data_IF_050158885831
#
_entry.id   IF_050158885831
#
_cell.length_a   1.000
_cell.length_b   1.000
_cell.length_c   1.000
_cell.angle_alpha   90.00
_cell.angle_beta   90.00
_cell.angle_gamma   90.00
#
_symmetry.space_group_name_H-M   'P 1'
#
loop_
_entity.id
_entity.type
_entity.pdbx_description
1 polymer ?
#
# COMPACT_ATOMS: atom_id res chain seq x y z
N UNK A 1 10.92 45.70 3.08
CA UNK A 1 11.14 45.03 1.47
C UNK A 1 11.91 43.79 2.09
N UNK A 2 11.34 42.81 1.85
CA UNK A 2 11.71 41.32 1.97
C UNK A 2 12.35 40.65 0.72
N UNK A 3 13.37 40.45 0.93
CA UNK A 3 14.77 39.95 -0.04
C UNK A 3 13.46 38.37 -0.78
N UNK A 4 13.10 38.31 -1.72
CA UNK A 4 12.62 37.18 -2.58
C UNK A 4 13.86 36.83 -2.99
N UNK A 5 14.78 36.09 -2.73
CA UNK A 5 15.57 34.92 -3.09
C UNK A 5 14.97 33.76 -3.20
N UNK A 6 14.33 33.47 -4.69
CA UNK A 6 14.53 32.34 -5.09
C UNK A 6 15.48 31.28 -5.13
N UNK A 7 15.93 30.80 -4.08
CA UNK A 7 16.65 30.03 -4.13
C UNK A 7 16.40 28.46 -4.20
N UNK A 8 16.37 28.20 -5.36
CA UNK A 8 15.91 26.77 -5.81
C UNK A 8 16.40 25.42 -5.12
N UNK A 9 15.74 24.11 -4.84
CA UNK A 9 16.24 22.85 -4.54
C UNK A 9 17.66 22.97 -3.98
N UNK A 10 17.92 22.47 -2.59
CA UNK A 10 19.39 22.36 -2.31
C UNK A 10 20.37 20.91 -2.79
N UNK A 11 20.26 20.89 -4.03
CA UNK A 11 20.17 19.32 -4.11
C UNK A 11 22.01 19.02 -3.48
N UNK A 12 22.53 20.16 -3.93
CA UNK A 12 24.23 19.33 -3.17
C UNK A 12 24.38 19.26 -1.95
N UNK A 13 22.83 19.61 -0.85
CA UNK A 13 23.15 19.45 0.23
C UNK A 13 22.65 17.84 1.03
N UNK A 14 21.92 17.64 -0.03
CA UNK A 14 20.80 15.95 0.16
C UNK A 14 22.18 15.04 0.40
N UNK A 15 21.82 14.11 1.79
CA UNK A 15 22.87 12.98 1.97
C UNK A 15 21.61 12.01 1.55
N UNK A 16 20.82 12.02 2.16
CA UNK A 16 20.02 10.99 2.50
C UNK A 16 18.18 11.08 2.12
N UNK A 17 17.89 10.21 1.84
CA UNK A 17 16.28 10.63 1.36
C UNK A 17 15.27 9.19 2.02
N UNK A 18 13.95 10.29 2.46
CA UNK A 18 13.05 9.17 2.91
C UNK A 18 11.63 9.46 2.24
N UNK A 19 10.50 8.48 2.07
CA UNK A 19 9.76 8.37 2.06
C UNK A 19 8.60 8.71 2.87
N UNK A 20 7.50 9.49 2.47
CA UNK A 20 6.54 9.83 3.41
C UNK A 20 4.95 9.59 2.92
N UNK A 21 3.97 9.09 3.26
CA UNK A 21 3.96 8.70 4.63
C UNK A 21 4.95 8.04 5.12
N UNK A 22 5.30 7.35 6.29
CA UNK A 22 5.95 6.42 6.54
C UNK A 22 5.32 5.09 6.47
N UNK A 23 3.72 4.95 6.42
CA UNK A 23 2.88 4.16 6.50
C UNK A 23 1.60 5.17 5.62
N UNK A 24 1.20 4.28 4.22
CA UNK A 24 0.07 5.10 3.83
C UNK A 24 -1.19 4.12 3.73
N UNK A 25 -2.04 4.84 3.57
CA UNK A 25 -3.29 3.68 3.92
C UNK A 25 -4.28 3.99 2.41
N UNK A 26 -4.27 2.88 1.64
CA UNK A 26 -5.23 2.97 0.68
C UNK A 26 -6.21 1.63 1.05
N UNK A 27 -7.46 2.30 0.32
CA UNK A 27 -8.42 1.25 0.56
C UNK A 27 -9.37 0.48 -1.00
N UNK A 28 -9.45 -0.73 -1.00
CA UNK A 28 -10.47 -1.22 -1.93
C UNK A 28 -11.54 -0.72 -2.39
N UNK A 29 -11.95 -0.60 -3.06
CA UNK A 29 -12.84 -0.46 -4.01
C UNK A 29 -13.52 -0.58 -5.43
N UNK A 30 -14.95 -0.89 -5.69
CA UNK A 30 -15.39 -1.56 -7.35
C UNK A 30 -15.49 -0.80 -8.56
N UNK A 31 -14.85 0.80 -7.96
CA UNK A 31 -14.92 1.70 -9.37
C UNK A 31 -13.87 1.35 -9.76
N UNK A 32 -14.31 1.06 -11.20
CA UNK A 32 -12.91 1.15 -12.53
C UNK A 32 -12.44 2.39 -13.23
N UNK A 33 -13.22 3.73 -12.76
CA UNK A 33 -13.56 4.81 -13.06
C UNK A 33 -12.78 5.87 -12.60
N UNK A 34 -12.61 5.94 -11.12
CA UNK A 34 -11.64 6.81 -10.80
C UNK A 34 -11.79 6.34 -8.96
N UNK A 35 -10.81 7.03 -8.49
CA UNK A 35 -10.09 6.87 -7.06
C UNK A 35 -10.23 8.30 -6.14
N UNK A 36 -10.12 8.23 -5.01
CA UNK A 36 -9.43 9.54 -4.34
C UNK A 36 -8.16 9.27 -3.87
N UNK A 37 -7.87 10.41 -3.14
CA UNK A 37 -6.64 10.68 -2.35
C UNK A 37 -6.97 10.27 -0.81
N UNK A 38 -5.93 9.61 -0.35
CA UNK A 38 -6.11 9.60 0.94
C UNK A 38 -5.90 10.79 1.47
N UNK A 39 -6.71 10.94 2.94
CA UNK A 39 -6.64 12.62 3.71
C UNK A 39 -4.68 12.37 4.28
N UNK A 40 -4.03 13.23 3.60
CA UNK A 40 -2.64 14.09 4.02
C UNK A 40 -2.91 14.40 5.26
N UNK A 41 -3.85 14.82 6.13
CA UNK A 41 -3.87 15.56 7.33
C UNK A 41 -4.81 15.38 7.56
N UNK A 42 -5.31 15.87 9.27
CA UNK A 42 -6.38 15.28 9.75
C UNK A 42 -7.75 16.45 10.06
N UNK A 43 -7.04 17.25 8.87
CA UNK A 43 -7.93 18.58 8.50
C UNK A 43 -8.42 18.17 7.03
N UNK A 44 -7.97 17.87 6.08
CA UNK A 44 -8.18 17.25 4.89
C UNK A 44 -9.16 16.11 5.37
N UNK A 45 -9.00 14.90 6.23
CA UNK A 45 -10.11 14.12 6.74
C UNK A 45 -11.57 14.73 6.81
N UNK A 46 -11.65 15.85 6.90
CA UNK A 46 -13.06 16.67 7.49
C UNK A 46 -13.94 16.84 6.39
N UNK A 47 -13.57 16.69 5.27
CA UNK A 47 -13.80 16.93 3.57
C UNK A 47 -14.57 15.85 2.94
N UNK A 48 -15.55 15.89 1.99
CA UNK A 48 -15.47 14.70 1.26
C UNK A 48 -14.79 15.08 -0.23
N UNK A 49 -13.94 13.80 -0.67
CA UNK A 49 -13.08 13.91 -1.64
C UNK A 49 -14.01 14.86 -2.61
N UNK A 50 -13.32 15.60 -3.39
CA UNK A 50 -14.07 16.04 -4.82
C UNK A 50 -14.52 15.34 -6.01
N UNK A 51 -16.03 15.03 -6.18
CA UNK A 51 -16.82 14.23 -7.10
C UNK A 51 -17.28 12.83 -6.26
N UNK A 52 -17.10 13.16 -4.57
CA UNK A 52 -17.40 11.99 -3.68
C UNK A 52 -16.99 10.70 -4.19
N UNK A 53 -17.00 9.94 -3.35
CA UNK A 53 -16.97 8.87 -2.75
C UNK A 53 -17.24 7.39 -3.65
N UNK A 54 -18.16 7.29 -4.58
CA UNK A 54 -18.82 6.41 -5.76
C UNK A 54 -18.42 7.29 -7.03
N UNK A 55 -18.61 5.90 -8.17
CA UNK A 55 -18.71 6.86 -9.59
C UNK A 55 -20.20 7.12 -9.63
N UNK A 56 -20.90 7.19 -11.00
CA UNK A 56 -22.17 7.78 -11.53
C UNK A 56 -22.60 6.65 -11.73
N UNK A 57 -22.05 4.75 -11.62
CA UNK A 57 -22.81 3.69 -11.48
C UNK A 57 -23.16 3.79 -9.89
N UNK A 58 -22.83 4.44 -9.33
CA UNK A 58 -22.58 3.82 -7.44
C UNK A 58 -21.59 2.96 -6.87
N UNK A 59 -20.53 2.26 -7.87
CA UNK A 59 -19.45 1.84 -7.38
C UNK A 59 -18.87 2.40 -6.50
N UNK A 60 -18.29 1.99 -5.56
CA UNK A 60 -17.29 2.65 -4.35
C UNK A 60 -15.47 3.41 -5.31
N UNK A 61 -15.40 4.18 -5.07
CA UNK A 61 -14.32 4.73 -5.91
C UNK A 61 -12.97 4.12 -4.98
N UNK A 62 -11.79 3.52 -5.26
CA UNK A 62 -10.47 2.99 -4.18
C UNK A 62 -10.10 4.64 -3.60
N UNK A 63 -9.85 4.20 -2.41
CA UNK A 63 -8.84 5.52 -1.89
C UNK A 63 -7.30 4.96 -2.38
N UNK A 64 -6.40 5.80 -2.75
CA UNK A 64 -4.92 5.86 -3.63
C UNK A 64 -4.39 6.45 -2.25
N UNK A 65 -3.22 5.70 -1.60
CA UNK A 65 -2.00 6.08 -0.95
C UNK A 65 -1.28 6.77 -1.88
N UNK A 66 -1.24 8.39 -1.33
CA UNK A 66 0.36 8.95 -2.04
C UNK A 66 1.37 9.03 -1.26
N UNK A 67 2.48 9.13 -1.97
CA UNK A 67 3.64 9.19 -1.34
C UNK A 67 4.51 9.97 -1.93
N UNK A 68 5.50 10.96 -1.21
CA UNK A 68 6.67 11.98 -1.64
C UNK A 68 7.73 11.74 -0.78
N UNK A 69 9.29 12.04 -1.48
CA UNK A 69 10.45 11.74 -1.10
C UNK A 69 10.61 12.90 -0.53
N UNK A 70 11.52 12.83 0.11
CA UNK A 70 12.14 14.55 1.58
C UNK A 70 13.82 14.30 1.68
N UNK A 71 14.27 14.88 1.05
CA UNK A 71 15.62 15.16 1.06
C UNK A 71 16.33 15.70 2.34
N UNK A 72 17.30 14.77 2.75
CA UNK A 72 18.22 15.24 4.32
C UNK A 72 19.23 15.59 3.81
N UNK A 73 19.87 16.94 4.73
CA UNK A 73 21.37 17.17 4.99
C UNK A 73 22.23 15.99 5.85
N UNK A 74 23.71 15.97 5.39
CA UNK A 74 24.57 14.62 6.50
C UNK A 74 24.29 15.56 7.86
N UNK A 75 23.34 16.04 8.41
CA UNK A 75 23.21 16.47 9.88
C UNK A 75 22.08 15.87 10.09
N UNK A 76 20.93 15.51 9.05
CA UNK A 76 19.48 14.97 9.30
C UNK A 76 18.78 16.00 9.28
N UNK A 77 19.06 17.35 9.20
CA UNK A 77 18.07 18.09 8.69
C UNK A 77 17.39 17.85 7.61
N UNK A 78 16.04 17.96 7.51
CA UNK A 78 14.59 18.25 6.66
C UNK A 78 14.85 19.54 5.95
N UNK A 79 15.27 18.97 4.30
CA UNK A 79 15.76 19.62 3.06
C UNK A 79 14.42 20.34 2.62
N UNK A 80 12.92 19.98 2.69
CA UNK A 80 11.86 19.39 2.41
C UNK A 80 11.57 18.62 1.05
N UNK A 81 10.57 18.43 0.49
CA UNK A 81 10.08 17.78 -0.77
C UNK A 81 10.95 17.24 -2.01
N UNK A 82 11.45 16.98 -2.19
CA UNK A 82 12.20 16.72 -3.23
C UNK A 82 11.39 16.95 -4.50
N UNK A 83 11.81 18.05 -5.52
CA UNK A 83 11.19 18.51 -6.86
C UNK A 83 11.29 16.80 -7.50
N UNK A 84 10.09 16.54 -7.94
CA UNK A 84 10.11 14.98 -8.89
C UNK A 84 9.63 15.61 -10.32
N UNK A 85 9.31 17.13 -10.49
CA UNK A 85 9.62 17.55 -12.01
C UNK A 85 9.51 19.40 -12.05
N UNK A 86 10.51 19.45 -13.11
CA UNK A 86 10.58 21.22 -13.15
C UNK A 86 9.38 21.79 -13.15
N UNK A 87 9.40 22.70 -12.62
CA UNK A 87 8.92 24.05 -12.18
C UNK A 87 9.38 25.07 -13.32
N UNK A 88 8.39 26.22 -13.03
CA UNK A 88 8.88 27.17 -14.19
C UNK A 88 10.23 27.95 -14.28
N UNK A 89 10.23 28.23 -12.41
CA UNK A 89 11.03 29.07 -11.98
C UNK A 89 12.57 28.13 -11.19
N UNK A 90 12.34 26.64 -11.33
CA UNK A 90 13.17 25.79 -11.11
C UNK A 90 13.64 24.44 -12.27
N UNK A 91 14.02 24.79 -13.02
CA UNK A 91 14.17 23.13 -14.16
C UNK A 91 14.56 22.35 -13.66
N UNK A 92 15.53 22.03 -11.83
CA UNK A 92 16.47 20.71 -11.44
C UNK A 92 14.92 19.98 -11.17
N UNK A 93 14.60 18.80 -11.79
CA UNK A 93 14.04 17.43 -10.63
C UNK A 93 15.24 15.95 -10.89
N UNK A 94 14.39 15.81 -9.72
CA UNK A 94 15.36 14.50 -9.23
C UNK A 94 14.28 13.06 -10.41
N UNK A 95 14.77 12.37 -10.83
CA UNK A 95 14.69 11.58 -11.36
C UNK A 95 14.46 9.94 -10.43
N UNK A 96 13.22 9.24 -10.27
CA UNK A 96 12.75 8.49 -9.20
C UNK A 96 12.12 6.96 -9.64
N UNK A 97 13.28 6.22 -9.59
CA UNK A 97 12.21 4.91 -9.47
C UNK A 97 11.84 4.54 -8.14
N UNK A 98 10.49 3.95 -8.15
CA UNK A 98 9.71 3.54 -7.42
C UNK A 98 9.65 1.97 -7.16
N UNK A 99 9.62 1.90 -6.04
CA UNK A 99 9.06 0.01 -6.01
C UNK A 99 8.16 -0.16 -5.04
N UNK A 100 7.43 -1.15 -5.43
CA UNK A 100 6.05 -1.68 -4.16
C UNK A 100 5.72 -3.33 -4.28
N UNK A 101 5.90 -3.44 -2.85
CA UNK A 101 5.78 -5.21 -3.37
C UNK A 101 4.83 -5.53 -2.53
N UNK A 102 2.97 -5.34 -2.86
CA UNK A 102 2.11 -5.87 -1.93
C UNK A 102 2.18 -7.14 -1.93
N UNK A 103 1.62 -8.01 -0.61
CA UNK A 103 1.29 -9.36 -0.68
C UNK A 103 0.13 -9.52 0.14
N UNK A 104 -0.59 -10.88 0.08
CA UNK A 104 -1.78 -11.08 0.98
C UNK A 104 -1.26 -12.54 1.62
N UNK A 105 -1.26 -12.87 2.90
CA UNK A 105 -0.41 -13.83 3.53
C UNK A 105 -2.04 -14.48 4.20
N UNK A 106 -3.15 -13.99 4.70
CA UNK A 106 -4.32 -13.80 4.95
C UNK A 106 -4.74 -15.72 5.03
N UNK A 107 -4.35 -16.15 3.54
CA UNK A 107 -5.13 -17.61 3.33
C UNK A 107 -3.63 -18.49 4.02
N UNK A 108 -2.67 -18.05 4.20
CA UNK A 108 -1.54 -18.60 4.74
C UNK A 108 -1.21 -18.40 6.46
N UNK A 109 -2.37 -17.61 6.45
CA UNK A 109 -1.61 -17.45 8.06
C UNK A 109 -2.25 -18.30 9.32
N UNK A 110 -2.19 -17.84 10.39
CA UNK A 110 -2.49 -18.33 11.69
C UNK A 110 -4.44 -17.85 11.47
N UNK A 111 -5.43 -18.50 12.46
CA UNK A 111 -6.45 -18.08 12.69
C UNK A 111 -6.23 -17.17 13.98
N UNK A 112 -7.46 -16.51 13.62
CA UNK A 112 -7.14 -15.05 14.60
C UNK A 112 -7.72 -15.27 15.92
N UNK A 113 -8.23 -15.99 16.02
CA UNK A 113 -8.88 -16.38 17.54
C UNK A 113 -7.89 -17.34 18.52
N UNK A 114 -6.91 -18.10 17.69
CA UNK A 114 -6.08 -18.85 18.39
C UNK A 114 -4.48 -17.85 19.07
N UNK A 115 -4.85 -16.37 19.02
CA UNK A 115 -3.61 -16.04 19.46
C UNK A 115 -2.33 -15.26 17.87
N UNK A 116 -2.29 -14.03 17.85
CA UNK A 116 -1.14 -13.60 17.17
C UNK A 116 -0.01 -14.64 17.38
N UNK A 117 1.25 -14.94 16.34
CA UNK A 117 2.49 -15.76 16.08
C UNK A 117 2.47 -16.58 17.76
N UNK A 118 2.49 -16.26 18.87
CA UNK A 118 3.10 -15.99 20.46
C UNK A 118 2.59 -17.77 21.13
N UNK A 119 0.98 -18.48 20.51
CA UNK A 119 0.87 -19.43 21.11
C UNK A 119 0.88 -20.69 21.00
N UNK A 120 1.48 -21.49 21.56
CA UNK A 120 2.46 -22.97 21.60
C UNK A 120 1.43 -23.35 20.35
N UNK A 121 0.30 -23.53 20.05
CA UNK A 121 -0.90 -24.73 19.29
C UNK A 121 -1.90 -23.63 18.26
N UNK A 122 -1.42 -22.06 17.75
CA UNK A 122 -2.46 -22.08 16.72
C UNK A 122 -2.56 -22.79 15.82
N UNK A 123 -3.40 -22.25 15.33
CA UNK A 123 -4.28 -23.44 13.76
C UNK A 123 -4.14 -22.61 12.92
N UNK A 124 -3.42 -23.38 11.88
CA UNK A 124 -3.15 -22.51 10.48
C UNK A 124 -5.16 -22.18 9.74
N UNK A 125 -5.03 -21.13 9.26
CA UNK A 125 -5.90 -21.33 7.53
C UNK A 125 -5.79 -22.28 7.06
N UNK A 126 -6.50 -22.86 6.08
CA UNK A 126 -6.39 -23.75 4.93
C UNK A 126 -5.32 -24.89 5.57
N UNK A 127 -5.88 -25.37 6.73
CA UNK A 127 -5.23 -26.86 7.53
C UNK A 127 -4.78 -28.14 6.38
N UNK A 128 -3.93 -28.69 6.80
CA UNK A 128 -3.62 -30.11 5.71
C UNK A 128 -4.72 -30.67 4.97
N UNK A 129 -5.68 -30.30 4.84
CA UNK A 129 -6.85 -30.56 3.92
C UNK A 129 -6.81 -29.59 2.79
N UNK A 130 -6.47 -28.41 2.72
CA UNK A 130 -6.64 -27.66 1.74
C UNK A 130 -5.36 -27.38 1.38
N UNK A 131 -4.85 -28.31 1.48
CA UNK A 131 -3.25 -28.10 0.31
C UNK A 131 -2.66 -29.50 0.22
N UNK A 132 -2.73 -30.26 -0.75
CA UNK A 132 -2.02 -31.66 -1.20
C UNK A 132 -0.49 -31.43 -0.94
N UNK A 133 -0.11 -30.57 -0.59
CA UNK A 133 1.49 -30.04 -1.72
C UNK A 133 2.32 -29.73 -0.10
N UNK A 134 1.93 -29.26 1.00
CA UNK A 134 3.10 -28.82 2.00
C UNK A 134 3.40 -29.70 2.89
N UNK A 135 4.58 -29.82 3.21
CA UNK A 135 5.22 -30.53 4.43
C UNK A 135 4.27 -29.79 5.46
N UNK A 136 4.37 -31.00 6.31
CA UNK A 136 3.93 -30.55 7.60
C UNK A 136 4.23 -29.03 8.84
N UNK A 137 4.51 -28.22 7.70
CA UNK A 137 4.74 -26.94 8.63
C UNK A 137 4.10 -26.18 8.91
N UNK A 138 3.97 -25.73 10.19
CA UNK A 138 3.32 -24.61 11.27
C UNK A 138 4.26 -23.06 10.37
N UNK A 139 4.61 -23.29 9.53
CA UNK A 139 5.40 -21.60 9.05
C UNK A 139 4.58 -21.30 8.24
N UNK A 140 4.11 -20.38 8.24
CA UNK A 140 2.57 -19.63 7.04
C UNK A 140 3.65 -19.03 5.84
N UNK A 141 5.04 -18.90 6.13
CA UNK A 141 5.74 -18.73 5.18
C UNK A 141 6.25 -19.60 3.82
N UNK A 142 6.14 -21.03 4.51
CA UNK A 142 6.55 -21.80 3.66
C UNK A 142 5.43 -22.50 2.98
N UNK A 143 4.32 -21.59 2.70
CA UNK A 143 2.68 -22.09 2.08
C UNK A 143 2.25 -21.28 1.02
N UNK A 144 3.36 -20.94 0.11
CA UNK A 144 3.10 -20.34 -1.26
C UNK A 144 2.30 -20.03 -2.00
N UNK A 145 1.38 -21.31 -2.33
CA UNK A 145 -0.10 -21.35 -2.80
C UNK A 145 -1.21 -20.67 -2.33
N UNK A 146 -0.53 -20.29 -0.97
CA UNK A 146 -2.16 -19.80 -0.22
C UNK A 146 -1.75 -18.17 0.40
N UNK A 147 -0.24 -18.17 -0.44
CA UNK A 147 0.05 -16.20 -0.39
C UNK A 147 -0.18 -15.92 -1.77
N UNK A 148 -0.78 -14.48 -2.22
CA UNK A 148 -0.95 -13.94 -3.12
C UNK A 148 0.33 -13.14 -2.85
N UNK A 149 1.29 -13.36 -3.95
CA UNK A 149 2.52 -12.33 -4.47
C UNK A 149 2.48 -12.41 -5.62
N UNK A 150 2.54 -11.23 -6.07
CA UNK A 150 2.53 -10.84 -7.56
C UNK A 150 4.19 -10.39 -7.43
N UNK A 151 4.98 -10.41 -6.43
CA UNK A 151 6.28 -9.66 -6.50
C UNK A 151 6.30 -7.97 -6.87
N UNK A 152 7.55 -7.83 -6.75
CA UNK A 152 7.59 -5.86 -6.63
C UNK A 152 7.24 -5.46 -7.86
N UNK A 153 6.62 -4.59 -7.83
CA UNK A 153 6.40 -3.60 -9.15
C UNK A 153 6.89 -2.15 -8.94
N UNK A 154 7.82 -1.82 -10.03
CA UNK A 154 8.29 -0.23 -10.13
C UNK A 154 7.46 0.41 -10.98
N UNK A 155 7.82 1.58 -11.10
CA UNK A 155 7.12 2.77 -11.78
C UNK A 155 8.02 4.14 -11.67
N UNK A 156 9.11 4.42 -12.93
CA UNK A 156 9.43 5.63 -12.80
C UNK A 156 8.56 7.01 -12.69
N UNK A 157 8.93 7.53 -11.90
CA UNK A 157 8.13 9.34 -11.96
C UNK A 157 8.31 10.02 -12.95
N UNK A 158 9.23 9.81 -14.10
CA UNK A 158 9.16 10.46 -15.50
C UNK A 158 8.48 9.37 -16.61
N UNK A 159 7.87 9.61 -17.23
CA UNK A 159 7.57 9.43 -18.39
C UNK A 159 5.58 9.28 -18.74
N UNK A 160 5.17 8.88 -19.72
CA UNK A 160 3.81 9.12 -20.21
C UNK A 160 3.05 7.69 -18.91
N UNK A 161 1.71 8.06 -18.63
CA UNK A 161 1.30 7.33 -17.61
C UNK A 161 1.81 5.21 -18.02
N UNK A 162 2.35 5.46 -16.68
CA UNK A 162 2.95 4.24 -16.59
C UNK A 162 1.96 3.21 -15.55
N UNK A 163 1.52 2.39 -16.32
CA UNK A 163 0.29 1.82 -14.72
C UNK A 163 1.07 0.41 -14.77
N UNK A 164 1.57 0.03 -13.28
CA UNK A 164 2.02 -0.81 -13.08
C UNK A 164 1.37 -1.84 -12.23
N UNK A 165 0.55 -3.07 -12.56
CA UNK A 165 -0.69 -3.62 -12.29
C UNK A 165 -0.09 -5.19 -11.14
N UNK A 166 -0.55 -5.44 -9.89
CA UNK A 166 -0.10 -6.22 -9.34
C UNK A 166 -1.14 -7.68 -9.42
N UNK A 167 -1.24 -7.84 -10.89
CA UNK A 167 -1.93 -8.97 -11.29
C UNK A 167 -1.92 -9.89 -11.89
N UNK A 168 -0.32 -10.35 -11.30
CA UNK A 168 0.39 -11.73 -11.64
C UNK A 168 0.28 -12.86 -10.08
N UNK A 169 -0.65 -11.86 -9.19
CA UNK A 169 -0.51 -12.72 -7.82
C UNK A 169 -1.72 -14.16 -7.90
N UNK A 170 -1.63 -14.98 -7.18
CA UNK A 170 -1.89 -16.12 -7.09
C UNK A 170 -2.88 -16.74 -5.69
N UNK A 171 -3.89 -17.54 -6.04
CA UNK A 171 -4.35 -17.92 -4.55
C UNK A 171 -4.72 -19.42 -5.17
N UNK A 172 -3.47 -20.34 -4.74
CA UNK A 172 -4.60 -21.60 -5.33
C UNK A 172 -4.26 -22.13 -6.94
N UNK A 173 -3.84 -21.47 -7.36
CA UNK A 173 -3.98 -21.02 -9.08
C UNK A 173 -4.61 -19.86 -9.54
N UNK A 174 -5.69 -18.92 -8.92
CA UNK A 174 -6.10 -18.48 -9.23
C UNK A 174 -5.98 -17.24 -9.34
N UNK A 175 -5.50 -16.38 -10.27
CA UNK A 175 -5.78 -14.58 -10.69
C UNK A 175 -5.89 -13.60 -9.59
N UNK A 176 -5.31 -13.23 -8.75
CA UNK A 176 -5.39 -12.27 -7.99
C UNK A 176 -5.25 -10.88 -7.76
N UNK A 177 -5.91 -10.02 -8.45
CA UNK A 177 -5.45 -8.77 -8.89
C UNK A 177 -5.33 -7.45 -6.96
N UNK A 178 -4.04 -7.40 -6.63
CA UNK A 178 -3.49 -6.62 -5.49
C UNK A 178 -3.77 -5.17 -5.93
N UNK A 179 -3.95 -4.73 -6.71
CA UNK A 179 -3.96 -3.15 -7.14
C UNK A 179 -2.97 -2.84 -8.16
N UNK A 180 -2.37 -1.56 -8.48
CA UNK A 180 -1.76 -1.07 -9.52
C UNK A 180 -0.80 0.54 -8.90
N UNK A 181 -0.10 0.51 -9.20
CA UNK A 181 0.50 1.87 -9.26
C UNK A 181 0.27 3.38 -10.01
N UNK A 182 -0.12 4.43 -10.09
CA UNK A 182 0.21 5.43 -10.72
C UNK A 182 1.37 6.25 -10.65
N UNK A 183 1.81 7.34 -11.23
CA UNK A 183 2.14 8.71 -10.91
C UNK A 183 1.42 9.85 -11.26
N UNK A 184 1.08 10.81 -9.88
CA UNK A 184 0.61 12.08 -10.64
C UNK A 184 1.08 13.07 -10.92
N UNK A 185 0.61 13.96 -11.22
CA UNK A 185 0.73 14.99 -12.57
C UNK A 185 2.46 15.45 -11.74
N UNK A 186 2.39 15.56 -10.58
CA UNK A 186 3.99 16.20 -9.84
C UNK A 186 4.56 15.31 -9.78
N UNK A 187 4.55 13.93 -10.19
CA UNK A 187 5.52 12.83 -10.10
C UNK A 187 5.11 12.06 -8.93
N UNK A 188 4.75 11.84 -8.11
CA UNK A 188 4.89 11.20 -6.65
C UNK A 188 3.83 9.87 -6.89
N UNK A 189 4.19 9.31 -6.29
CA UNK A 189 3.49 7.88 -6.03
C UNK A 189 2.20 7.68 -5.75
N UNK A 190 1.28 6.83 -6.32
CA UNK A 190 0.28 6.56 -5.87
C UNK A 190 -0.09 5.46 -5.79
N UNK A 191 -0.68 4.76 -4.73
CA UNK A 191 -0.61 3.08 -4.43
C UNK A 191 -2.03 2.81 -4.59
N UNK A 192 -2.85 2.23 -5.31
CA UNK A 192 -4.19 1.89 -5.53
C UNK A 192 -4.50 0.78 -5.01
N UNK A 193 -4.81 0.29 -3.93
CA UNK A 193 -5.41 -0.76 -3.67
C UNK A 193 -5.98 -2.31 -4.84
N UNK A 194 -6.29 -2.91 -4.20
CA UNK A 194 -7.42 -4.21 -5.56
C UNK A 194 -9.08 -3.22 -5.61
N UNK A 195 -9.85 -4.51 -5.90
CA UNK A 195 -11.28 -3.89 -6.43
C UNK A 195 -12.50 -4.60 -5.18
N UNK A 196 -11.98 -4.98 -4.39
CA UNK A 196 -12.85 -5.32 -3.51
C UNK A 196 -13.44 -6.65 -3.71
N UNK A 197 -12.35 -7.25 -4.42
CA UNK A 197 -12.88 -8.57 -5.11
C UNK A 197 -12.53 -9.95 -3.75
N UNK A 198 -13.56 -10.62 -3.48
CA UNK A 198 -13.42 -12.13 -2.35
C UNK A 198 -14.08 -13.20 -2.91
N UNK A 199 -13.44 -13.94 -2.81
CA UNK A 199 -14.18 -15.56 -3.80
C UNK A 199 -13.65 -16.80 -3.12
N UNK A 200 -14.21 -17.53 -3.37
CA UNK A 200 -13.85 -18.99 -2.73
C UNK A 200 -13.43 -19.63 -4.64
N UNK A 201 -12.05 -20.61 -3.97
CA UNK A 201 -11.92 -21.61 -4.73
C UNK A 201 -12.75 -22.78 -5.01
N UNK A 202 -13.36 -23.04 -3.70
CA UNK A 202 -13.97 -23.99 -4.38
C UNK A 202 -15.63 -23.64 -4.80
N UNK A 203 -16.37 -24.49 -5.20
CA UNK A 203 -17.94 -23.58 -5.53
C UNK A 203 -18.89 -23.76 -4.38
N UNK A 204 -20.31 -22.87 -4.27
CA UNK A 204 -20.91 -23.04 -3.45
C UNK A 204 -20.09 -23.25 -1.77
N UNK A 205 -19.32 -22.55 -1.18
CA UNK A 205 -18.13 -22.80 -0.27
C UNK A 205 -18.81 -21.84 0.80
N UNK A 206 -19.58 -22.29 1.86
CA UNK A 206 -20.41 -21.32 2.49
C UNK A 206 -19.53 -20.32 3.05
N UNK A 207 -19.63 -18.85 3.66
CA UNK A 207 -19.14 -18.07 4.13
C UNK A 207 -19.54 -18.70 5.71
N UNK A 208 -18.76 -18.60 6.77
CA UNK A 208 -19.09 -19.05 8.59
C UNK A 208 -19.52 -20.22 8.61
N UNK A 209 -19.05 -21.26 7.77
CA UNK A 209 -19.36 -22.77 7.55
C UNK A 209 -19.92 -23.42 9.03
N UNK A 210 -18.97 -23.16 9.81
CA UNK A 210 -19.68 -23.65 11.64
C UNK A 210 -19.84 -22.03 12.26
N UNK A 211 -20.61 -22.44 12.26
CA UNK A 211 -21.42 -20.66 12.65
C UNK A 211 -21.48 -21.51 14.81
N UNK A 212 -21.01 -22.82 14.70
CA UNK A 212 -20.47 -22.95 16.44
C UNK A 212 -19.51 -22.84 16.86
N UNK A 213 -18.30 -22.32 15.44
CA UNK A 213 -16.75 -22.32 15.84
C UNK A 213 -16.90 -20.76 16.52
N UNK A 214 -16.57 -20.11 17.86
CA UNK A 214 -15.93 -18.54 18.28
C UNK A 214 -15.51 -17.18 16.99
N UNK A 215 -14.84 -18.98 16.00
CA UNK A 215 -13.57 -17.94 15.33
C UNK A 215 -14.51 -17.63 13.52
N UNK A 216 -15.84 -17.94 13.52
CA UNK A 216 -16.45 -18.28 12.05
C UNK A 216 -16.68 -17.17 11.24
N UNK A 217 -16.43 -16.16 11.69
CA UNK A 217 -16.52 -14.65 11.21
C UNK A 217 -15.18 -14.00 10.41
N UNK A 218 -13.81 -15.00 11.04
CA UNK A 218 -12.58 -14.54 10.37
C UNK A 218 -12.19 -15.84 9.92
N UNK A 219 -12.09 -16.97 9.86
CA UNK A 219 -11.55 -18.10 8.94
C UNK A 219 -12.36 -19.07 8.17
N UNK A 220 -12.47 -18.42 7.07
CA UNK A 220 -12.69 -19.34 5.96
C UNK A 220 -11.94 -19.96 4.86
N UNK A 221 -11.60 -21.22 4.85
CA UNK A 221 -10.87 -21.98 4.45
C UNK A 221 -11.41 -22.08 2.68
N UNK A 222 -10.22 -22.20 1.70
CA UNK A 222 -10.35 -21.96 0.37
C UNK A 222 -10.55 -20.26 -0.09
N UNK A 223 -11.59 -19.68 0.72
CA UNK A 223 -11.48 -18.08 0.44
C UNK A 223 -9.97 -17.30 -0.02
N UNK A 224 -10.71 -16.09 -0.81
CA UNK A 224 -9.21 -15.16 -0.45
C UNK A 224 -9.75 -13.66 -1.03
N UNK A 225 -9.11 -12.92 -0.56
CA UNK A 225 -9.31 -11.33 -0.86
C UNK A 225 -8.59 -10.85 -1.34
N UNK A 226 -8.59 -9.27 -2.33
CA UNK A 226 -7.80 -8.74 -2.86
C UNK A 226 -7.13 -7.39 -1.69
N UNK A 227 -7.25 -7.49 -0.69
CA UNK A 227 -6.65 -6.45 0.65
C UNK A 227 -4.75 -6.99 0.63
N UNK A 228 -4.07 -5.96 0.86
CA UNK A 228 -2.89 -6.43 0.94
C UNK A 228 -1.80 -5.22 1.68
N UNK A 229 -0.64 -5.56 2.27
CA UNK A 229 0.05 -4.51 2.90
C UNK A 229 1.51 -5.06 2.34
N UNK A 230 2.50 -4.24 2.62
CA UNK A 230 3.49 -4.15 1.53
C UNK A 230 4.63 -3.05 1.57
N UNK A 231 5.98 -3.47 1.76
CA UNK A 231 6.72 -2.14 1.44
C UNK A 231 6.79 -1.37 0.66
N UNK A 232 7.47 -0.01 0.56
CA UNK A 232 7.37 0.99 -0.64
C UNK A 232 8.70 1.09 -0.36
N UNK A 233 9.81 1.24 -1.69
CA UNK A 233 10.73 1.54 -1.62
C UNK A 233 11.30 2.59 -2.94
N UNK A 234 12.61 3.34 -2.57
CA UNK A 234 12.78 4.16 -3.97
C UNK A 234 14.30 4.12 -4.26
N UNK A 235 14.50 4.37 -5.52
CA UNK A 235 15.48 4.70 -6.03
C UNK A 235 15.68 6.42 -6.73
N UNK A 236 16.60 7.31 -5.98
CA UNK A 236 16.59 8.49 -6.24
C UNK A 236 17.69 9.12 -7.16
N UNK A 237 17.42 9.77 -8.23
CA UNK A 237 19.02 10.10 -9.10
C UNK A 237 18.67 11.47 -8.84
N UNK A 238 19.35 12.22 -8.35
CA UNK A 238 20.15 13.84 -8.59
C UNK A 238 20.55 14.29 -9.70
N UNK A 239 20.41 15.49 -10.22
CA UNK A 239 20.79 16.13 -10.69
C UNK A 239 22.56 16.17 -11.33
N UNK A 240 23.11 15.91 -10.17
CA UNK A 240 24.58 16.04 -10.36
C UNK A 240 24.88 14.17 -10.34
N UNK A 241 24.21 13.47 -10.92
CA UNK A 241 24.15 12.44 -11.09
C UNK A 241 24.27 11.14 -9.68
N UNK A 242 24.28 11.96 -8.74
CA UNK A 242 24.21 10.69 -7.30
C UNK A 242 23.30 10.04 -7.42
N UNK A 243 23.07 8.71 -7.19
CA UNK A 243 22.31 7.74 -6.86
C UNK A 243 21.90 7.00 -5.48
N UNK A 244 20.92 7.21 -5.03
CA UNK A 244 20.39 7.28 -3.60
C UNK A 244 19.44 5.84 -3.12
N UNK A 245 19.70 5.50 -2.70
CA UNK A 245 18.73 4.04 -2.58
C UNK A 245 18.01 4.24 -1.35
N UNK A 246 16.61 3.80 -1.32
CA UNK A 246 15.95 4.38 -0.01
C UNK A 246 14.75 3.02 0.08
N UNK A 247 15.35 2.08 0.85
CA UNK A 247 15.04 0.76 0.91
C UNK A 247 15.21 0.20 2.43
N UNK A 248 16.07 1.24 3.50
CA UNK A 248 16.02 0.81 4.68
C UNK A 248 14.91 1.13 5.40
N UNK A 249 13.98 0.12 6.23
CA UNK A 249 13.07 0.40 6.78
C UNK A 249 12.65 1.76 7.84
N UNK A 250 14.22 2.54 8.15
CA UNK A 250 13.88 3.78 8.75
C UNK A 250 13.77 4.87 7.78
N UNK A 251 13.77 4.81 6.53
CA UNK A 251 13.61 5.89 5.27
C UNK A 251 12.81 5.42 4.39
N UNK A 252 12.62 3.86 4.36
CA UNK A 252 11.86 3.74 3.21
C UNK A 252 10.05 3.54 3.89
N UNK A 253 9.11 3.34 3.09
CA UNK A 253 7.80 3.50 4.10
C UNK A 253 7.00 2.08 3.48
N UNK A 254 5.74 1.59 4.13
CA UNK A 254 4.99 0.93 3.93
C UNK A 254 3.82 1.27 3.59
N UNK A 255 2.93 0.64 2.96
CA UNK A 255 1.37 0.70 2.59
C UNK A 255 0.65 -0.21 3.07
N UNK A 256 -0.54 0.14 2.99
CA UNK A 256 -1.99 -0.91 3.90
C UNK A 256 -3.20 -0.60 2.98
N UNK A 257 -3.12 -1.80 2.45
CA UNK A 257 -4.60 -1.99 1.79
C UNK A 257 -5.85 -2.29 2.55
N UNK A 258 -6.74 -1.35 3.22
CA UNK A 258 -7.84 -1.98 3.77
C UNK A 258 -9.35 -1.67 2.97
N UNK A 259 -10.29 -2.08 3.70
CA UNK A 259 -11.51 -2.28 3.48
C UNK A 259 -11.92 -0.77 3.21
N UNK A 260 -13.01 -0.34 2.59
CA UNK A 260 -13.51 1.31 2.34
C UNK A 260 -13.90 1.67 3.96
N UNK A 261 -13.42 3.39 4.00
CA UNK A 261 -14.05 3.74 4.82
C UNK A 261 -15.37 4.29 4.83
N UNK A 262 -16.30 3.60 4.99
CA UNK A 262 -18.15 4.27 4.70
C UNK A 262 -18.16 5.31 5.62
N UNK A 263 -17.87 5.92 6.65
CA UNK A 263 -17.96 6.62 7.30
C UNK A 263 -16.29 8.07 7.70
N UNK A 264 -16.24 8.28 6.52
CA UNK A 264 -14.73 8.90 6.10
C UNK A 264 -14.73 10.20 7.42
N UNK A 265 -15.65 10.95 7.96
CA UNK A 265 -15.98 12.10 8.04
C UNK A 265 -15.70 11.76 9.91
N UNK A 266 -16.26 10.57 9.99
CA UNK A 266 -16.28 10.56 11.72
C UNK A 266 -15.40 9.42 11.87
N UNK A 267 -14.38 10.52 12.71
CA UNK A 267 -13.07 9.75 13.99
C UNK A 267 -13.02 8.66 14.78
N UNK A 268 -12.20 7.66 14.56
CA UNK A 268 -12.37 6.49 15.45
C UNK A 268 -11.49 7.42 16.72
N UNK A 269 -12.30 7.04 17.86
CA UNK A 269 -11.28 7.77 19.13
C UNK A 269 -9.79 7.32 19.54
N UNK A 270 -9.66 6.56 18.45
CA UNK A 270 -8.04 5.81 18.79
C UNK A 270 -7.62 5.89 17.66
N UNK A 271 -6.69 6.51 16.89
CA UNK A 271 -5.71 6.16 15.60
C UNK A 271 -5.12 5.52 15.43
N UNK A 272 -4.54 4.62 14.23
CA UNK A 272 -3.26 4.20 14.15
C UNK A 272 -2.06 5.31 14.61
N UNK A 273 -2.12 6.33 13.88
CA UNK A 273 -1.18 7.09 14.75
C UNK A 273 -1.66 8.23 15.46
N UNK A 274 -0.77 7.74 16.40
CA UNK A 274 -1.05 9.36 17.33
C UNK A 274 -0.31 10.53 16.95
N UNK A 275 -0.63 11.67 16.40
CA UNK A 275 0.16 12.86 16.56
C UNK A 275 0.01 13.13 18.09
N UNK A 276 1.58 13.16 18.59
CA UNK A 276 1.89 14.29 20.10
C UNK A 276 1.61 15.52 19.72
N UNK A 277 0.58 16.02 20.53
CA UNK A 277 0.58 17.48 20.52
C UNK A 277 1.70 18.38 21.59
#
# INVERSE_FOLDING_TARGET
MARTTSAGYPFAKVHSCKIHPGIGIARVGNSTEGYYLAPESLEASKDAPTGGYKDASGRVKRQAARFKLYGYDKDGINLGELPLRPTENDRSAVEVEWGVHLVNKKGACYRVQDGLPRTPNAKLRNGNGASHHYPDTRDPNERSELIIDPNVRTIASSGKPASSRFDTGKFLGFEVNLGELQIDETGRLLVLGGLGHAASTIPDNPIGADPNSADYWANNDYWYDDVSDGPVTATVTLPDGRRIEVSDPRDAAWVVVGPPQFCAINRCARHLVRCDT
#
